data_IF_766945227970
#
_entry.id   IF_766945227970
#
_cell.length_a   1.000
_cell.length_b   1.000
_cell.length_c   1.000
_cell.angle_alpha   90.00
_cell.angle_beta   90.00
_cell.angle_gamma   90.00
#
_symmetry.space_group_name_H-M   'P 1'
#
loop_
_entity.id
_entity.type
_entity.pdbx_description
1 polymer ?
#
# COMPACT_ATOMS: atom_id res chain seq x y z
N UNK A 1 -4.52 1.06 -2.68
CA UNK A 1 -4.92 0.08 -1.43
C UNK A 1 -5.98 0.95 -1.38
N UNK A 2 -7.34 0.09 -0.98
CA UNK A 2 -8.22 0.22 0.03
C UNK A 2 -9.13 -0.80 0.83
N UNK A 3 -8.37 -0.87 1.68
CA UNK A 3 -8.59 -1.67 3.05
C UNK A 3 -9.61 -1.56 4.46
N UNK A 4 -9.81 -2.68 5.40
CA UNK A 4 -10.34 -2.30 6.53
C UNK A 4 -9.52 -3.31 7.37
N UNK A 5 -9.07 -2.77 9.05
CA UNK A 5 -8.47 -3.70 10.08
C UNK A 5 -9.67 -4.57 10.08
N UNK A 6 -9.46 -5.83 10.15
CA UNK A 6 -9.76 -7.12 10.15
C UNK A 6 -10.29 -6.65 11.86
N UNK A 7 -11.42 -7.22 12.50
CA UNK A 7 -11.79 -6.68 13.84
C UNK A 7 -11.09 -7.24 14.74
N UNK A 8 -10.29 -8.26 14.85
CA UNK A 8 -9.70 -9.02 15.59
C UNK A 8 -8.48 -8.81 15.27
N UNK A 9 -7.61 -8.14 14.64
CA UNK A 9 -6.29 -7.90 14.34
C UNK A 9 -5.93 -6.52 14.79
N UNK A 10 -6.33 -5.49 15.39
CA UNK A 10 -5.95 -4.21 15.04
C UNK A 10 -4.74 -3.85 15.97
N UNK A 11 -4.88 -4.91 16.96
CA UNK A 11 -3.73 -4.42 18.68
C UNK A 11 -2.34 -5.77 17.65
N UNK A 12 -2.74 -6.38 16.89
CA UNK A 12 -1.98 -7.62 16.30
C UNK A 12 -1.15 -6.77 15.47
N UNK A 13 -1.79 -5.97 14.23
CA UNK A 13 -1.65 -5.23 13.58
C UNK A 13 -0.46 -3.62 14.46
N UNK A 14 -1.09 -3.06 14.80
CA UNK A 14 -0.21 -2.28 15.81
C UNK A 14 1.00 -2.65 16.49
N UNK A 15 1.20 -3.90 17.35
CA UNK A 15 2.60 -4.35 17.53
C UNK A 15 3.26 -4.56 16.11
N UNK A 16 2.78 -5.38 14.89
CA UNK A 16 3.83 -5.60 14.12
C UNK A 16 4.58 -4.46 13.30
N UNK A 17 3.47 -3.27 13.37
CA UNK A 17 4.30 -2.07 13.18
C UNK A 17 5.46 -1.30 13.97
N UNK A 18 4.86 -1.29 15.62
CA UNK A 18 5.54 -0.88 16.22
C UNK A 18 6.96 -1.48 16.54
N UNK A 19 6.77 -3.00 16.16
CA UNK A 19 8.02 -3.32 16.34
C UNK A 19 8.64 -3.65 15.05
N UNK A 20 8.07 -3.45 13.67
CA UNK A 20 9.20 -3.30 13.03
C UNK A 20 9.08 -4.49 12.34
N UNK A 21 7.92 -5.67 12.17
CA UNK A 21 7.67 -6.64 11.45
C UNK A 21 6.80 -7.09 10.45
N UNK A 22 6.19 -6.17 10.17
CA UNK A 22 4.87 -6.16 9.26
C UNK A 22 5.69 -6.45 7.81
N UNK A 23 5.23 -7.26 7.27
CA UNK A 23 5.86 -7.81 6.46
C UNK A 23 7.24 -8.79 6.62
N UNK A 24 7.54 -8.58 7.69
CA UNK A 24 9.01 -9.67 7.27
C UNK A 24 8.86 -11.01 6.82
N UNK A 25 9.94 -11.05 5.63
CA UNK A 25 10.06 -11.87 5.36
C UNK A 25 9.13 -12.06 3.57
N UNK A 26 8.98 -10.95 3.37
CA UNK A 26 8.27 -10.69 2.34
C UNK A 26 9.42 -9.59 1.47
N UNK A 27 9.60 -9.71 -0.06
CA UNK A 27 10.38 -8.98 -1.01
C UNK A 27 10.36 -7.44 -0.69
N UNK A 28 9.09 -6.87 -0.21
CA UNK A 28 8.37 -5.80 -0.68
C UNK A 28 9.73 -4.51 0.95
N UNK A 29 10.05 -5.88 1.50
CA UNK A 29 10.73 -5.57 2.74
C UNK A 29 10.38 -4.36 3.39
N UNK A 30 11.01 -3.43 4.10
CA UNK A 30 10.64 -1.94 4.67
C UNK A 30 9.12 -1.57 4.06
N UNK A 31 8.92 -1.77 2.67
CA UNK A 31 7.65 -0.74 2.04
C UNK A 31 6.28 -0.56 2.77
N UNK A 32 6.54 -1.87 3.50
CA UNK A 32 4.93 -2.23 4.44
C UNK A 32 4.87 -1.13 5.64
N UNK A 33 6.08 -0.43 6.24
CA UNK A 33 6.13 0.38 7.50
C UNK A 33 6.12 1.45 6.84
N UNK A 34 6.51 2.06 5.54
CA UNK A 34 6.81 3.04 4.91
C UNK A 34 5.09 3.56 4.40
N UNK A 35 4.07 2.71 4.09
CA UNK A 35 2.77 2.67 3.34
C UNK A 35 2.06 2.66 4.45
N UNK A 36 2.31 1.93 5.22
CA UNK A 36 1.01 2.03 7.23
C UNK A 36 1.51 3.68 7.50
N UNK A 37 3.01 4.67 7.16
CA UNK A 37 2.73 5.93 7.55
C UNK A 37 2.42 7.03 6.94
N UNK A 38 2.37 6.63 5.41
CA UNK A 38 2.14 7.69 4.80
C UNK A 38 0.38 7.21 4.37
N UNK A 39 -0.03 6.13 5.45
CA UNK A 39 -1.64 5.49 5.21
C UNK A 39 -2.56 6.48 5.34
N UNK A 40 -3.85 6.95 5.06
CA UNK A 40 -5.10 7.88 5.68
C UNK A 40 -6.45 6.81 5.89
N UNK A 41 -6.82 6.95 7.04
CA UNK A 41 -7.70 6.46 7.31
C UNK A 41 -9.03 7.65 6.80
N UNK A 42 -10.14 6.94 6.41
CA UNK A 42 -11.66 7.43 6.26
C UNK A 42 -12.41 7.57 7.60
N UNK A 43 -13.15 8.64 7.30
CA UNK A 43 -14.49 8.37 8.81
C UNK A 43 -15.25 6.86 8.74
N UNK A 44 -15.34 6.35 7.58
CA UNK A 44 -15.88 4.87 7.54
C UNK A 44 -15.33 4.12 7.90
N UNK A 45 -13.75 4.31 8.23
CA UNK A 45 -12.87 3.09 8.64
C UNK A 45 -11.96 2.30 7.78
N UNK A 46 -12.59 2.68 6.52
CA UNK A 46 -11.32 2.51 5.46
C UNK A 46 -10.09 2.95 5.36
N UNK A 47 -9.04 2.33 5.69
CA UNK A 47 -7.64 2.19 5.17
C UNK A 47 -7.47 2.39 3.71
N UNK A 48 -6.53 3.68 3.27
CA UNK A 48 -5.97 3.57 2.11
C UNK A 48 -4.68 4.32 2.22
N UNK A 49 -3.35 3.68 1.28
CA UNK A 49 -2.29 3.47 1.05
C UNK A 49 -2.13 3.70 -0.54
N UNK A 50 -0.50 3.82 -0.45
CA UNK A 50 0.04 3.51 -2.04
C UNK A 50 0.78 2.74 -1.93
N UNK A 51 1.41 1.39 -2.51
CA UNK A 51 2.25 1.01 -2.84
C UNK A 51 3.05 0.93 -4.39
N UNK A 52 4.53 0.79 -4.90
CA UNK A 52 4.63 0.61 -5.66
C UNK A 52 5.25 -1.03 -6.19
N UNK A 53 4.31 -1.80 -6.95
CA UNK A 53 4.17 -3.15 -6.63
C UNK A 53 4.66 -3.33 -8.62
N UNK A 54 5.83 -4.16 -9.02
CA UNK A 54 5.76 -4.43 -10.42
C UNK A 54 5.85 -5.95 -10.38
N UNK A 55 4.93 -6.42 -9.50
CA UNK A 55 4.07 -7.74 -10.34
C UNK A 55 3.10 -7.58 -11.06
N UNK A 56 3.18 -8.98 -11.89
CA UNK A 56 2.49 -9.06 -13.33
C UNK A 56 0.85 -8.87 -13.18
N UNK A 57 0.53 -9.51 -12.22
CA UNK A 57 -0.68 -9.35 -11.40
C UNK A 57 -0.51 -8.35 -9.80
N UNK A 58 -1.06 -7.24 -10.18
CA UNK A 58 -0.98 -6.35 -8.66
C UNK A 58 -1.59 -6.79 -7.51
N UNK A 59 0.02 -6.78 -6.53
CA UNK A 59 0.02 -7.37 -4.72
C UNK A 59 0.12 -9.02 -5.26
N UNK A 60 0.65 -10.07 -5.95
CA UNK A 60 0.63 -11.34 -5.80
C UNK A 60 1.57 -11.78 -5.02
N UNK A 61 2.07 -10.66 -4.74
CA UNK A 61 3.35 -11.29 -3.89
C UNK A 61 3.27 -10.85 -2.22
N UNK A 62 2.67 -9.88 -2.07
CA UNK A 62 2.60 -8.73 -1.14
C UNK A 62 1.12 -9.27 -0.48
N UNK A 63 0.39 -9.60 -1.07
CA UNK A 63 -1.16 -9.91 -0.69
C UNK A 63 -1.49 -10.88 0.14
N UNK A 64 -0.66 -12.06 1.21
CA UNK A 64 -0.74 -12.63 2.16
C UNK A 64 -0.35 -12.07 3.01
N UNK A 65 0.27 -11.40 2.77
CA UNK A 65 0.81 -10.29 4.36
C UNK A 65 0.06 -9.08 4.60
N UNK A 66 -0.43 -8.51 3.37
CA UNK A 66 -1.64 -7.63 3.92
C UNK A 66 -2.76 -8.36 4.46
N UNK A 67 -3.64 -9.23 3.83
CA UNK A 67 -4.18 -10.29 4.03
C UNK A 67 -4.48 -10.68 5.68
N UNK A 68 -3.45 -10.93 6.02
CA UNK A 68 -3.24 -11.35 7.73
C UNK A 68 -3.72 -10.12 8.63
N UNK A 69 -4.13 -8.65 8.65
CA UNK A 69 -4.38 -8.30 9.46
C UNK A 69 -5.51 -7.18 8.47
N UNK A 70 -5.48 -7.46 6.79
CA UNK A 70 -6.52 -6.20 6.25
C UNK A 70 -7.49 -7.48 6.00
N UNK A 71 -8.82 -6.64 5.52
CA UNK A 71 -9.86 -7.07 4.65
C UNK A 71 -9.31 -5.96 3.31
N UNK A 72 -9.10 -6.71 2.24
CA UNK A 72 -8.82 -5.82 1.07
C UNK A 72 -10.10 -5.45 0.37
N UNK A 73 -10.44 -4.16 0.10
CA UNK A 73 -11.81 -4.12 -0.44
C UNK A 73 -11.72 -3.47 -1.97
N UNK A 74 -10.64 -2.89 -2.07
CA UNK A 74 -9.83 -2.49 -3.51
C UNK A 74 -8.36 -2.49 -3.96
N UNK A 75 -8.30 -3.26 -4.45
CA UNK A 75 -6.70 -2.91 -5.44
C UNK A 75 -6.79 -2.39 -6.42
N UNK A 76 -6.00 -1.08 -7.16
CA UNK A 76 -6.14 -0.75 -8.31
C UNK A 76 -5.14 0.27 -8.41
N UNK A 77 -4.42 -0.11 -9.66
CA UNK A 77 -3.13 1.18 -10.33
C UNK A 77 -3.28 2.41 -10.44
N UNK A 78 -1.75 3.26 -10.37
CA UNK A 78 -2.35 4.58 -9.92
C UNK A 78 -2.54 5.22 -10.89
N UNK A 79 -2.29 4.66 -12.36
CA UNK A 79 -3.13 4.99 -13.26
C UNK A 79 -3.41 3.93 -14.50
N UNK A 80 -3.83 3.82 -15.68
CA UNK A 80 -3.96 3.33 -16.81
C UNK A 80 -2.61 2.70 -17.09
N UNK A 81 -2.47 0.93 -17.21
CA UNK A 81 -1.21 0.54 -17.20
C UNK A 81 -0.23 0.39 -18.75
N UNK A 82 -1.36 1.23 -19.67
CA UNK A 82 -0.81 1.55 -21.21
C UNK A 82 0.21 2.65 -20.98
N UNK A 83 -0.22 3.78 -19.82
CA UNK A 83 0.80 5.16 -19.34
C UNK A 83 1.90 4.72 -18.69
N UNK A 84 1.78 3.72 -17.66
CA UNK A 84 3.18 2.98 -17.40
C UNK A 84 4.28 3.14 -17.82
N UNK A 85 5.42 3.66 -17.98
CA UNK A 85 6.67 3.66 -18.71
C UNK A 85 7.64 2.19 -18.82
N UNK A 86 7.49 1.54 -18.04
CA UNK A 86 7.86 0.46 -17.50
C UNK A 86 6.92 -0.85 -18.40
N UNK A 87 5.87 -1.11 -18.38
CA UNK A 87 4.82 -2.13 -18.49
C UNK A 87 5.08 -2.01 -20.31
N UNK A 88 4.80 -0.46 -21.01
CA UNK A 88 4.39 0.00 -22.11
C UNK A 88 6.13 0.09 -22.85
N UNK A 89 7.32 -0.07 -22.28
CA UNK A 89 8.59 -0.80 -22.69
C UNK A 89 8.96 0.30 -23.14
N UNK A 90 8.74 1.75 -22.58
CA UNK A 90 9.33 2.72 -22.52
C UNK A 90 10.62 3.59 -22.41
N UNK A 91 10.45 3.05 -20.87
CA UNK A 91 11.73 3.18 -19.67
C UNK A 91 11.76 1.92 -18.72
N UNK A 92 12.46 0.96 -18.83
CA UNK A 92 12.11 0.37 -17.77
C UNK A 92 12.85 0.30 -16.39
N UNK A 93 11.61 -0.38 -15.49
CA UNK A 93 11.87 0.38 -13.89
C UNK A 93 11.74 1.76 -13.91
N UNK A 94 11.10 2.71 -14.93
CA UNK A 94 10.62 3.99 -14.68
C UNK A 94 9.31 4.32 -13.36
N UNK A 95 9.34 3.13 -12.19
CA UNK A 95 8.04 3.36 -11.50
C UNK A 95 9.49 3.64 -10.23
N UNK A 96 10.19 3.40 -10.01
CA UNK A 96 11.72 3.84 -8.91
C UNK A 96 12.20 5.25 -9.30
N UNK A 97 11.71 5.50 -9.93
CA UNK A 97 11.82 7.42 -10.55
C UNK A 97 10.69 7.69 -10.72
N UNK A 98 9.38 7.41 -10.62
CA UNK A 98 8.07 8.14 -10.80
C UNK A 98 7.54 8.68 -9.89
N UNK A 99 7.42 10.46 -10.07
CA UNK A 99 6.48 10.51 -9.01
C UNK A 99 4.68 10.24 -8.58
N UNK A 100 4.46 9.39 -9.27
CA UNK A 100 3.17 9.13 -9.05
C UNK A 100 2.69 8.83 -7.54
N UNK A 101 3.59 8.03 -6.91
CA UNK A 101 3.82 7.87 -5.14
C UNK A 101 3.40 9.08 -4.74
N UNK A 102 4.13 9.75 -4.62
CA UNK A 102 4.32 10.97 -4.18
C UNK A 102 3.00 12.09 -4.58
N UNK A 103 2.63 12.05 -5.59
CA UNK A 103 1.17 12.83 -6.11
C UNK A 103 -0.02 12.11 -5.33
N UNK A 104 -0.03 10.87 -5.02
CA UNK A 104 -1.62 10.29 -4.64
C UNK A 104 -1.49 10.02 -3.27
N UNK A 105 -0.06 10.22 -2.96
CA UNK A 105 -0.22 10.27 -1.27
C UNK A 105 -0.53 12.06 -0.61
N UNK A 106 -0.04 12.82 -1.57
CA UNK A 106 0.01 14.14 -1.22
C UNK A 106 -2.05 14.01 -1.20
N UNK A 107 -2.54 14.06 -2.51
CA UNK A 107 -3.86 14.13 -2.64
C UNK A 107 -4.25 12.76 -1.51
N UNK A 108 -3.98 11.74 -0.86
CA UNK A 108 -4.79 11.10 -0.21
C UNK A 108 -4.43 11.68 1.53
N UNK A 109 -3.38 12.66 1.30
CA UNK A 109 -3.06 13.34 2.57
C UNK A 109 -4.74 14.62 3.14
N UNK A 110 -5.02 15.09 1.78
CA UNK A 110 -6.21 15.68 1.58
C UNK A 110 -7.37 15.61 2.17
N UNK A 111 -7.36 14.07 2.44
CA UNK A 111 -9.17 13.22 2.58
C UNK A 111 -9.04 12.15 3.95
N UNK A 112 -8.25 11.92 4.68
CA UNK A 112 -7.79 11.28 5.81
C UNK A 112 -7.09 11.98 7.01
N UNK A 113 -7.28 11.27 7.78
CA UNK A 113 -6.57 11.77 8.90
C UNK A 113 -5.27 10.44 8.96
N UNK A 114 -3.97 10.45 9.25
CA UNK A 114 -3.50 9.43 9.62
C UNK A 114 -3.60 8.17 10.15
N UNK A 115 -3.48 7.00 9.60
CA UNK A 115 -3.99 5.90 9.79
C UNK A 115 -2.91 5.71 11.34
N UNK A 116 -3.71 5.04 12.53
CA UNK A 116 -3.10 4.83 13.56
C UNK A 116 -3.88 3.18 14.19
N UNK A 117 -3.42 1.70 13.82
CA UNK A 117 -4.08 0.40 13.92
C UNK A 117 -4.38 0.53 15.45
#
# INVERSE_FOLDING_TARGET
MTARVKANKAAALADAIDRETLGRGSIAGDEYLRDMAAARQDADGRVRWIEVCFCSTPLAEERPYWEEYFELERVQDAHARSRCRDLNGTDAWACVDCDCTARLETHLASKGHPFKP
#
